data_IF_521112640483
#
_entry.id   IF_521112640483
#
_cell.length_a   1.000
_cell.length_b   1.000
_cell.length_c   1.000
_cell.angle_alpha   90.00
_cell.angle_beta   90.00
_cell.angle_gamma   90.00
#
_symmetry.space_group_name_H-M   'P 1'
#
loop_
_entity.id
_entity.type
_entity.pdbx_description
1 polymer ?
#
# COMPACT_ATOMS: atom_id res chain seq x y z
N UNK A 1 32.90 31.07 7.11
CA UNK A 1 32.73 29.98 8.01
C UNK A 1 32.29 28.49 7.53
N UNK A 2 33.45 28.06 6.98
CA UNK A 2 32.51 26.67 6.46
C UNK A 2 32.30 25.77 7.94
N UNK A 3 32.15 24.16 7.51
CA UNK A 3 31.47 24.25 8.70
C UNK A 3 32.24 23.25 9.25
N UNK A 4 32.53 23.37 10.52
CA UNK A 4 33.08 22.60 11.67
C UNK A 4 33.29 21.05 11.56
N UNK A 5 34.08 20.60 11.39
CA UNK A 5 34.32 19.24 11.12
C UNK A 5 34.84 18.55 12.48
N UNK A 6 33.21 18.31 13.83
CA UNK A 6 33.49 17.47 14.56
C UNK A 6 34.01 15.92 14.53
N UNK A 7 35.06 16.05 15.38
CA UNK A 7 36.39 14.91 15.64
C UNK A 7 35.35 13.99 16.12
N UNK A 8 34.83 12.70 15.25
CA UNK A 8 34.16 11.80 15.62
C UNK A 8 35.16 10.95 16.91
N UNK A 9 34.69 10.83 17.89
CA UNK A 9 34.77 9.96 19.03
C UNK A 9 34.82 8.51 18.45
N UNK A 10 36.04 7.62 19.05
CA UNK A 10 36.38 6.00 18.50
C UNK A 10 34.85 5.47 18.47
N UNK A 11 34.30 5.78 19.71
CA UNK A 11 32.72 4.76 19.90
C UNK A 11 31.82 5.27 18.69
N UNK A 12 31.30 6.25 18.30
CA UNK A 12 30.54 7.06 17.53
C UNK A 12 31.26 6.38 16.31
N UNK A 13 32.31 6.14 15.72
CA UNK A 13 33.22 5.51 14.30
C UNK A 13 32.38 4.12 14.34
N UNK A 14 32.43 3.03 15.55
CA UNK A 14 32.12 1.72 15.63
C UNK A 14 30.79 1.58 15.20
N UNK A 15 30.27 2.41 16.57
CA UNK A 15 28.53 2.64 16.30
C UNK A 15 28.15 2.76 14.80
N UNK A 16 28.85 3.66 14.03
CA UNK A 16 28.69 4.19 12.92
C UNK A 16 28.71 3.25 11.49
N UNK A 17 29.76 2.05 12.00
CA UNK A 17 30.23 1.26 10.94
C UNK A 17 29.08 0.05 11.37
N UNK A 18 28.70 -0.28 12.50
CA UNK A 18 28.08 -1.09 13.21
C UNK A 18 26.36 -1.21 12.39
N UNK A 19 25.72 0.28 12.71
CA UNK A 19 24.77 0.46 12.44
C UNK A 19 24.66 0.52 10.78
N UNK A 20 25.79 1.03 10.28
CA UNK A 20 25.65 0.92 8.57
C UNK A 20 25.57 -0.45 7.83
N UNK A 21 26.25 -1.58 8.61
CA UNK A 21 26.03 -3.13 8.52
C UNK A 21 24.57 -3.69 8.48
N UNK A 22 24.38 -3.41 9.55
CA UNK A 22 22.98 -3.42 10.05
C UNK A 22 22.19 -2.97 9.27
N UNK A 23 21.91 -1.90 8.76
CA UNK A 23 20.67 -1.37 7.65
C UNK A 23 21.01 -1.64 6.32
N UNK A 24 22.55 -2.18 6.12
CA UNK A 24 22.77 -2.69 4.73
C UNK A 24 22.10 -4.11 4.88
N UNK A 25 22.02 -5.45 5.57
CA UNK A 25 21.40 -6.34 5.70
C UNK A 25 20.14 -6.35 5.93
N UNK A 26 19.56 -4.88 6.66
CA UNK A 26 17.78 -5.14 6.54
C UNK A 26 17.40 -4.83 5.25
N UNK A 27 17.99 -3.86 4.70
CA UNK A 27 17.80 -3.16 3.16
C UNK A 27 17.74 -4.97 2.73
N UNK A 28 19.23 -5.65 1.79
CA UNK A 28 19.18 -6.28 1.24
C UNK A 28 18.43 -7.48 1.77
N UNK A 29 17.67 -7.98 3.08
CA UNK A 29 16.52 -8.94 3.03
C UNK A 29 15.44 -8.22 2.79
N UNK A 30 15.39 -7.11 2.91
CA UNK A 30 14.19 -6.37 1.59
C UNK A 30 13.92 -6.71 0.42
N UNK A 31 14.90 -6.35 0.12
CA UNK A 31 15.36 -6.08 -1.51
C UNK A 31 15.34 -7.63 -2.29
N UNK A 32 15.84 -8.62 -1.49
CA UNK A 32 15.53 -10.05 -1.96
C UNK A 32 14.38 -10.51 -2.48
N UNK A 33 13.34 -10.40 -1.72
CA UNK A 33 11.95 -11.51 -2.01
C UNK A 33 11.65 -9.96 -3.30
N UNK A 34 11.55 -8.77 -3.78
CA UNK A 34 11.20 -8.26 -5.00
C UNK A 34 12.18 -8.85 -6.08
N UNK A 35 13.50 -8.99 -6.04
CA UNK A 35 14.62 -9.62 -6.79
C UNK A 35 14.26 -10.84 -7.68
N UNK A 36 13.63 -11.79 -6.41
CA UNK A 36 13.42 -13.04 -6.55
C UNK A 36 12.19 -13.29 -7.43
N UNK A 37 11.38 -12.45 -7.15
CA UNK A 37 9.85 -12.48 -7.94
C UNK A 37 9.96 -11.83 -9.22
N UNK A 38 11.07 -10.68 -9.22
CA UNK A 38 10.92 -10.44 -10.94
C UNK A 38 11.98 -11.62 -11.78
N UNK A 39 13.21 -12.57 -10.89
CA UNK A 39 13.47 -13.43 -11.20
C UNK A 39 12.27 -14.39 -11.79
N UNK A 40 11.42 -15.03 -10.97
CA UNK A 40 10.65 -15.84 -11.32
C UNK A 40 9.26 -15.13 -12.44
N UNK A 41 9.22 -14.25 -12.04
CA UNK A 41 8.12 -13.39 -13.78
C UNK A 41 8.91 -13.93 -14.96
N UNK A 42 10.63 -13.76 -15.40
CA UNK A 42 11.10 -14.20 -16.22
C UNK A 42 11.66 -15.52 -16.90
N UNK A 43 11.28 -16.27 -15.60
CA UNK A 43 11.43 -17.73 -15.77
C UNK A 43 10.73 -18.75 -16.08
N UNK A 44 11.30 -19.67 -16.90
CA UNK A 44 10.13 -20.53 -17.12
C UNK A 44 9.19 -21.63 -16.50
N UNK A 45 8.61 -21.99 -16.67
CA UNK A 45 7.16 -22.59 -15.91
C UNK A 45 8.03 -23.94 -15.17
N UNK A 46 8.79 -24.38 -16.20
CA UNK A 46 9.59 -26.12 -15.88
C UNK A 46 10.91 -25.66 -14.45
N UNK A 47 11.24 -24.24 -14.77
CA UNK A 47 12.45 -23.86 -14.13
C UNK A 47 11.70 -23.43 -12.92
N UNK A 48 10.63 -23.14 -12.47
CA UNK A 48 9.95 -22.51 -11.48
C UNK A 48 9.61 -23.35 -10.76
N UNK A 49 9.22 -24.74 -10.91
CA UNK A 49 8.70 -25.52 -10.42
C UNK A 49 9.76 -26.67 -10.18
N UNK A 50 11.06 -26.61 -10.70
CA UNK A 50 12.12 -27.23 -10.25
C UNK A 50 12.72 -27.13 -9.24
N UNK A 51 12.42 -25.17 -8.55
CA UNK A 51 12.77 -24.70 -7.65
C UNK A 51 14.54 -24.41 -8.00
N UNK A 52 14.75 -23.98 -9.19
CA UNK A 52 16.09 -23.56 -9.71
C UNK A 52 16.00 -22.15 -9.88
N UNK A 53 15.29 -21.52 -9.84
CA UNK A 53 15.19 -20.15 -9.92
C UNK A 53 15.49 -19.55 -8.74
N UNK A 54 16.72 -18.52 -8.66
CA UNK A 54 16.92 -17.87 -7.44
C UNK A 54 17.34 -16.52 -7.70
N UNK A 55 18.21 -15.46 -7.56
CA UNK A 55 17.99 -14.15 -8.03
C UNK A 55 18.52 -13.60 -9.33
N UNK A 56 18.90 -14.88 -9.74
CA UNK A 56 18.83 -14.54 -11.94
C UNK A 56 17.68 -15.54 -12.27
N UNK A 57 16.73 -14.86 -13.38
CA UNK A 57 16.09 -16.00 -14.42
C UNK A 57 16.78 -17.54 -14.71
N UNK A 58 15.91 -18.49 -14.70
CA UNK A 58 16.20 -19.53 -15.49
C UNK A 58 15.21 -19.90 -16.21
N UNK A 59 15.97 -20.15 -17.44
CA UNK A 59 15.24 -19.92 -19.20
C UNK A 59 14.59 -18.87 -19.23
N UNK A 60 15.50 -18.20 -19.68
CA UNK A 60 14.69 -16.70 -19.59
C UNK A 60 13.03 -16.98 -21.17
N UNK A 61 11.94 -16.19 -20.19
CA UNK A 61 10.36 -16.44 -20.91
C UNK A 61 9.67 -15.36 -20.69
N UNK A 62 9.06 -14.95 -21.59
CA UNK A 62 8.20 -13.68 -22.12
C UNK A 62 7.00 -14.58 -22.16
N UNK A 63 6.65 -15.49 -21.98
CA UNK A 63 5.54 -15.89 -22.32
C UNK A 63 4.57 -15.99 -21.34
N UNK A 64 5.02 -15.83 -19.86
CA UNK A 64 4.21 -15.75 -19.33
C UNK A 64 3.65 -14.27 -19.21
N UNK A 65 3.79 -13.28 -19.48
CA UNK A 65 3.81 -12.12 -19.63
C UNK A 65 2.99 -11.72 -20.80
N UNK A 66 3.11 -12.48 -22.10
CA UNK A 66 2.22 -12.50 -22.96
C UNK A 66 1.09 -13.02 -22.71
N UNK A 67 1.33 -13.82 -22.27
CA UNK A 67 -0.41 -15.11 -21.67
C UNK A 67 -1.20 -13.75 -20.88
N UNK A 68 -0.74 -13.48 -19.72
CA UNK A 68 -1.52 -12.20 -19.18
C UNK A 68 -1.79 -11.27 -19.83
N UNK A 69 -1.28 -10.59 -20.87
CA UNK A 69 -2.14 -9.53 -21.87
C UNK A 69 -3.26 -10.36 -22.37
N UNK A 70 -2.98 -11.34 -23.41
CA UNK A 70 -3.84 -11.97 -23.68
C UNK A 70 -4.86 -12.61 -23.18
N UNK A 71 -4.75 -12.99 -22.04
CA UNK A 71 -6.01 -13.18 -20.92
C UNK A 71 -7.37 -12.36 -21.51
N UNK A 72 -7.18 -11.41 -22.01
CA UNK A 72 -8.32 -10.54 -22.05
C UNK A 72 -8.85 -9.78 -20.07
N UNK A 73 -8.81 -10.40 -19.43
CA UNK A 73 -9.15 -10.08 -18.15
C UNK A 73 -8.31 -9.09 -17.55
N UNK A 74 -7.07 -9.12 -17.18
CA UNK A 74 -5.86 -8.09 -16.84
C UNK A 74 -5.75 -7.03 -17.24
N UNK A 75 -6.38 -6.68 -18.49
CA UNK A 75 -6.62 -5.08 -18.76
C UNK A 75 -7.49 -4.53 -18.20
N UNK A 76 -8.68 -5.25 -18.08
CA UNK A 76 -10.03 -4.28 -17.66
C UNK A 76 -9.90 -4.62 -15.79
N UNK A 77 -9.45 -5.43 -15.33
CA UNK A 77 -8.68 -5.69 -13.50
C UNK A 77 -8.64 -4.39 -13.28
N UNK A 78 -6.85 -4.46 -14.15
CA UNK A 78 -5.91 -3.59 -14.05
C UNK A 78 -6.49 -2.04 -13.86
N UNK A 79 -7.61 -1.64 -15.12
CA UNK A 79 -8.13 -0.28 -15.28
C UNK A 79 -9.10 -0.26 -14.60
N UNK A 80 -9.54 -1.35 -13.34
CA UNK A 80 -10.73 -1.15 -12.84
C UNK A 80 -10.44 -0.83 -11.12
N UNK A 81 -8.75 -1.06 -11.22
CA UNK A 81 -7.74 -1.09 -9.99
C UNK A 81 -7.22 0.88 -10.01
N UNK A 82 -7.45 1.05 -11.19
CA UNK A 82 -6.85 2.14 -11.35
C UNK A 82 -7.90 3.50 -11.06
N UNK A 83 -9.10 3.37 -11.88
CA UNK A 83 -10.73 3.57 -11.92
C UNK A 83 -11.04 4.05 -9.69
N UNK A 84 -10.77 2.68 -9.09
CA UNK A 84 -11.07 2.98 -8.23
C UNK A 84 -9.96 3.62 -6.91
N UNK A 85 -9.04 3.35 -7.43
CA UNK A 85 -7.75 4.22 -6.32
C UNK A 85 -7.56 5.62 -6.33
N UNK A 86 -7.86 5.95 -8.07
CA UNK A 86 -7.96 7.64 -8.30
C UNK A 86 -9.51 7.94 -7.93
N UNK A 87 -10.58 8.03 -7.54
CA UNK A 87 -11.91 8.23 -7.68
C UNK A 87 -11.50 8.14 -5.80
N UNK A 88 -11.69 6.86 -5.64
CA UNK A 88 -11.37 6.69 -4.06
C UNK A 88 -10.27 7.53 -3.47
N UNK A 89 -9.44 7.73 -3.81
CA UNK A 89 -8.40 9.29 -3.00
C UNK A 89 -9.13 10.51 -3.25
N UNK A 90 -9.65 10.55 -4.54
CA UNK A 90 -10.24 11.83 -4.75
C UNK A 90 -11.35 12.33 -3.80
N UNK A 91 -12.42 11.66 -3.52
CA UNK A 91 -13.50 11.37 -2.77
C UNK A 91 -12.73 11.04 -1.34
N UNK A 92 -11.49 10.33 -0.77
CA UNK A 92 -11.39 10.32 0.61
C UNK A 92 -10.93 11.72 0.62
N UNK A 93 -9.78 12.22 0.27
CA UNK A 93 -9.25 13.47 0.09
C UNK A 93 -10.36 14.69 0.32
N UNK A 94 -11.17 14.97 -0.49
CA UNK A 94 -12.50 15.61 0.04
C UNK A 94 -13.11 15.75 0.67
N UNK A 95 -13.83 14.41 1.40
CA UNK A 95 -14.52 14.37 2.42
C UNK A 95 -13.85 14.24 3.67
N UNK A 96 -12.57 14.18 3.74
CA UNK A 96 -11.57 14.29 4.90
C UNK A 96 -11.30 15.82 5.33
N UNK A 97 -10.84 15.78 4.18
CA UNK A 97 -10.52 18.01 4.21
C UNK A 97 -12.13 18.56 4.47
N UNK A 98 -12.84 18.48 4.25
CA UNK A 98 -14.17 19.24 4.49
C UNK A 98 -14.77 19.18 5.98
N UNK A 99 -14.68 17.78 6.07
CA UNK A 99 -14.82 17.43 7.71
C UNK A 99 -13.17 17.82 9.02
N UNK A 100 -12.04 17.92 8.64
CA UNK A 100 -10.92 18.41 8.99
C UNK A 100 -10.72 19.42 9.41
N UNK A 101 -11.10 20.01 7.63
CA UNK A 101 -10.65 21.78 7.88
C UNK A 101 -11.60 23.06 9.32
N UNK A 102 -13.18 22.39 9.26
CA UNK A 102 -13.93 23.16 10.44
C UNK A 102 -13.03 22.87 12.21
N UNK A 103 -13.09 21.44 11.86
CA UNK A 103 -12.56 20.87 12.92
C UNK A 103 -11.15 21.15 13.69
N UNK A 104 -10.14 21.75 12.85
CA UNK A 104 -8.81 21.77 13.39
C UNK A 104 -8.92 23.71 13.90
N UNK A 105 -10.56 24.33 13.78
CA UNK A 105 -10.63 25.17 14.21
C UNK A 105 -11.11 24.57 15.77
N UNK A 106 -10.49 25.55 16.62
CA UNK A 106 -10.50 25.42 18.29
C UNK A 106 -11.75 26.03 18.41
N UNK A 107 -12.35 26.86 17.51
CA UNK A 107 -13.39 27.83 17.98
C UNK A 107 -15.00 27.43 17.73
N UNK A 108 -14.79 26.06 17.50
CA UNK A 108 -15.85 25.43 16.45
C UNK A 108 -16.56 25.03 17.60
N UNK A 109 -18.38 25.64 17.62
CA UNK A 109 -19.01 25.10 18.51
C UNK A 109 -19.79 23.84 17.90
N UNK A 110 -19.06 23.01 19.22
CA UNK A 110 -19.26 21.24 18.97
C UNK A 110 -18.17 20.74 18.61
N UNK A 111 -16.90 21.01 18.25
CA UNK A 111 -16.22 20.49 17.82
C UNK A 111 -15.49 19.19 18.33
N UNK A 112 -15.52 19.36 19.74
CA UNK A 112 -15.01 18.25 20.79
C UNK A 112 -16.09 17.33 21.19
N UNK A 113 -17.23 17.43 20.44
CA UNK A 113 -18.18 16.64 20.29
C UNK A 113 -18.15 15.70 19.50
N UNK A 114 -17.91 16.03 18.10
CA UNK A 114 -17.63 15.45 17.02
C UNK A 114 -16.64 14.82 17.13
N UNK A 115 -14.99 15.39 17.00
CA UNK A 115 -14.05 14.75 17.69
C UNK A 115 -14.14 13.44 18.34
N UNK A 116 -14.67 13.23 19.76
CA UNK A 116 -14.88 12.17 20.35
C UNK A 116 -15.93 11.24 19.58
N UNK A 117 -17.07 11.80 19.25
CA UNK A 117 -17.76 10.35 18.05
C UNK A 117 -16.98 9.98 16.90
N UNK A 118 -16.21 11.10 16.12
CA UNK A 118 -15.07 10.22 14.96
C UNK A 118 -14.07 8.85 15.87
N UNK A 119 -13.41 9.62 17.08
CA UNK A 119 -12.61 8.60 17.58
C UNK A 119 -13.66 7.13 17.84
N UNK A 120 -15.34 7.44 18.51
CA UNK A 120 -15.56 6.60 18.83
C UNK A 120 -15.91 5.52 17.33
N UNK A 121 -16.09 6.01 16.42
CA UNK A 121 -16.45 5.22 14.93
C UNK A 121 -15.32 4.62 14.62
N UNK A 122 -14.10 5.05 14.86
CA UNK A 122 -12.44 4.29 14.77
C UNK A 122 -12.51 3.05 15.27
N UNK A 123 -12.66 3.15 16.54
CA UNK A 123 -13.03 2.14 17.72
C UNK A 123 -14.31 0.70 17.04
N UNK A 124 -15.39 1.18 17.28
CA UNK A 124 -16.45 0.80 16.74
C UNK A 124 -16.83 0.83 16.22
N UNK A 125 -16.92 -0.51 15.55
CA UNK A 125 -17.61 -0.67 14.34
C UNK A 125 -18.95 -1.45 13.63
N UNK A 126 -19.44 -1.72 12.79
CA UNK A 126 -20.36 -2.86 12.51
C UNK A 126 -19.98 -3.99 12.03
N UNK A 127 -18.59 -4.80 11.41
CA UNK A 127 -18.58 -5.32 11.36
C UNK A 127 -18.60 -5.56 9.51
N UNK A 128 -18.14 -6.83 8.90
CA UNK A 128 -18.15 -7.01 7.56
C UNK A 128 -19.14 -7.46 7.07
N UNK A 129 -20.05 -8.40 8.00
CA UNK A 129 -21.80 -8.47 7.45
C UNK A 129 -22.42 -7.73 7.85
N UNK A 130 -22.58 -6.98 8.26
CA UNK A 130 -23.74 -5.91 8.47
C UNK A 130 -23.24 -4.41 7.35
N UNK A 131 -22.38 -4.26 7.24
CA UNK A 131 -22.10 -3.58 6.10
C UNK A 131 -21.98 -4.21 4.65
N UNK A 132 -21.96 -5.07 4.73
CA UNK A 132 -22.43 -6.19 3.21
C UNK A 132 -24.27 -6.09 3.27
N UNK A 133 -24.71 -6.17 4.06
CA UNK A 133 -25.97 -6.30 4.21
C UNK A 133 -26.53 -4.89 3.67
N UNK A 134 -25.69 -3.64 4.30
CA UNK A 134 -26.22 -2.24 4.12
C UNK A 134 -26.00 -1.95 2.57
N UNK A 135 -24.91 -2.45 1.72
CA UNK A 135 -24.83 -1.77 0.23
C UNK A 135 -25.42 -2.68 -0.30
N UNK A 136 -25.85 -4.22 0.19
CA UNK A 136 -26.93 -4.57 -0.93
C UNK A 136 -28.62 -3.80 -0.39
N UNK A 137 -28.58 -3.41 0.61
CA UNK A 137 -30.13 -2.62 0.79
C UNK A 137 -30.12 -1.44 0.05
N UNK A 138 -29.16 -0.67 -0.15
CA UNK A 138 -28.93 0.03 -0.68
C UNK A 138 -28.92 0.12 -2.46
N UNK A 139 -28.67 -0.99 -3.11
CA UNK A 139 -28.70 -1.69 -4.40
C UNK A 139 -27.24 -0.86 -4.96
N UNK A 140 -26.49 -1.27 -4.38
CA UNK A 140 -24.66 -0.77 -4.73
C UNK A 140 -24.23 -1.74 -5.09
N UNK A 141 -24.41 -3.09 -4.56
CA UNK A 141 -24.48 -4.42 -4.82
C UNK A 141 -23.52 -4.92 -6.69
N UNK A 142 -22.28 -4.82 -6.56
CA UNK A 142 -21.43 -5.23 -7.57
C UNK A 142 -21.53 -3.98 -8.70
N UNK A 143 -21.45 -2.64 -7.94
CA UNK A 143 -21.00 -1.22 -8.38
C UNK A 143 -19.80 -0.54 -7.85
N UNK A 144 -18.80 0.73 -8.26
CA UNK A 144 -18.27 1.07 -7.74
C UNK A 144 -18.05 1.68 -6.59
N UNK A 145 -19.54 2.18 -6.34
CA UNK A 145 -19.46 2.92 -5.30
C UNK A 145 -19.73 2.22 -4.23
N UNK A 146 -20.30 0.76 -4.05
CA UNK A 146 -19.51 -0.23 -2.75
C UNK A 146 -18.42 -0.60 -2.61
N UNK A 147 -17.24 -0.18 -3.25
CA UNK A 147 -16.05 0.11 -2.84
C UNK A 147 -15.69 1.54 -2.53
N UNK A 148 -15.86 2.10 -2.43
CA UNK A 148 -15.86 3.91 -2.33
C UNK A 148 -16.38 4.09 -1.20
N UNK A 149 -17.80 3.95 -1.24
CA UNK A 149 -18.43 4.47 -0.38
C UNK A 149 -18.31 4.20 1.01
N UNK A 150 -17.61 3.00 1.79
CA UNK A 150 -17.62 2.31 3.06
C UNK A 150 -16.72 2.75 3.63
N UNK A 151 -15.51 3.17 3.20
CA UNK A 151 -14.28 3.60 3.20
C UNK A 151 -14.21 5.47 3.61
N UNK A 152 -14.97 5.86 2.74
CA UNK A 152 -15.10 7.33 2.82
C UNK A 152 -15.35 7.67 4.35
#
# INVERSE_FOLDING_TARGET
MGPMKIKESASYRVFKVFNAIILTLISVAMLYPFLYLVAQSFSSTQAIVAGEVGLIPKDFNISTYKYVITDGKFIPYYGNTIVYSIIGTVCALLFSALLAYPLSKAELYGGKAINKFIIFTMYFSGGMIPNYILMVSLGLRDTVASFILPGM
#
